data_IF_402284277399
#
_entry.id   IF_402284277399
#
_cell.length_a   1.000
_cell.length_b   1.000
_cell.length_c   1.000
_cell.angle_alpha   90.00
_cell.angle_beta   90.00
_cell.angle_gamma   90.00
#
_symmetry.space_group_name_H-M   'P 1'
#
loop_
_entity.id
_entity.type
_entity.pdbx_description
1 polymer ?
#
# COMPACT_ATOMS: atom_id res chain seq x y z
N UNK A 1 -2.78 16.97 -14.08
CA UNK A 1 -2.27 15.30 -13.93
C UNK A 1 -0.75 15.09 -14.14
N UNK A 2 -0.66 14.41 -13.32
CA UNK A 2 1.13 14.52 -13.06
C UNK A 2 1.92 13.27 -14.11
N UNK A 3 2.74 13.51 -15.01
CA UNK A 3 3.49 12.71 -15.57
C UNK A 3 4.32 11.37 -14.58
N UNK A 4 3.81 11.34 -13.29
CA UNK A 4 4.40 10.01 -12.67
C UNK A 4 3.26 9.78 -11.72
N UNK A 5 2.55 8.76 -12.20
CA UNK A 5 1.69 7.88 -11.83
C UNK A 5 2.03 6.72 -10.63
N UNK A 6 1.47 6.47 -9.62
CA UNK A 6 1.57 5.16 -8.83
C UNK A 6 0.36 3.95 -8.70
N UNK A 7 0.53 3.15 -8.80
CA UNK A 7 -0.85 2.26 -8.59
C UNK A 7 -0.57 1.26 -7.56
N UNK A 8 -1.02 0.92 -6.68
CA UNK A 8 -1.36 0.80 -5.22
C UNK A 8 -2.43 -0.82 -5.18
N UNK A 9 -2.03 -1.34 -4.20
CA UNK A 9 -3.37 -2.25 -4.00
C UNK A 9 -4.51 -1.79 -3.64
N UNK A 10 -4.81 -1.04 -2.54
CA UNK A 10 -5.77 -0.61 -2.07
C UNK A 10 -6.17 0.87 -1.07
N UNK A 11 -7.29 1.10 -1.21
CA UNK A 11 -7.72 2.37 -0.81
C UNK A 11 -6.90 2.96 0.41
N UNK A 12 -7.00 1.63 1.25
CA UNK A 12 -6.47 2.48 2.56
C UNK A 12 -4.61 2.40 1.94
N UNK A 13 -4.28 1.74 1.32
CA UNK A 13 -2.41 1.95 0.47
C UNK A 13 -2.68 3.03 -0.48
N UNK A 14 -3.74 3.67 -1.18
CA UNK A 14 -3.72 4.93 -1.34
C UNK A 14 -3.50 6.02 -0.39
N UNK A 15 -4.47 6.08 0.62
CA UNK A 15 -4.44 7.21 1.62
C UNK A 15 -3.03 7.07 2.24
N UNK A 16 -2.50 5.79 2.62
CA UNK A 16 -1.56 6.26 3.08
C UNK A 16 0.04 6.41 2.45
N UNK A 17 -0.10 6.55 1.14
CA UNK A 17 0.90 6.91 -0.21
C UNK A 17 0.99 8.15 -0.22
N UNK A 18 -0.43 8.42 -0.35
CA UNK A 18 -0.75 9.93 -0.93
C UNK A 18 -0.38 10.93 0.66
N UNK A 19 -0.53 10.22 2.08
CA UNK A 19 -0.17 11.28 3.61
C UNK A 19 1.45 11.28 3.71
N UNK A 20 2.41 9.45 3.02
CA UNK A 20 3.38 9.95 2.95
C UNK A 20 4.32 10.99 1.53
N UNK A 21 3.44 10.74 0.67
CA UNK A 21 3.54 11.62 -0.53
C UNK A 21 3.70 13.39 -0.19
N UNK A 22 2.54 13.76 0.26
CA UNK A 22 2.64 14.61 1.20
C UNK A 22 3.44 15.45 2.21
N UNK A 23 4.09 14.27 2.95
CA UNK A 23 5.27 14.96 4.23
C UNK A 23 6.74 14.52 3.32
N UNK A 24 6.84 14.00 2.20
CA UNK A 24 7.92 14.20 1.47
C UNK A 24 7.50 15.26 0.28
N UNK A 25 7.15 16.15 0.40
CA UNK A 25 6.78 17.30 -0.48
C UNK A 25 7.19 16.45 -1.87
N UNK A 26 6.30 15.82 -2.62
CA UNK A 26 6.36 15.33 -4.02
C UNK A 26 4.86 15.90 -4.70
N UNK A 27 5.02 17.01 -5.29
CA UNK A 27 3.69 17.48 -5.56
C UNK A 27 3.67 16.70 -7.10
N UNK A 28 4.28 16.31 -7.92
CA UNK A 28 3.91 15.73 -9.11
C UNK A 28 4.26 14.40 -9.12
N UNK A 29 3.73 13.83 -8.01
CA UNK A 29 3.57 12.52 -7.79
C UNK A 29 1.92 12.42 -7.69
N UNK A 30 1.14 11.66 -8.65
CA UNK A 30 -0.36 11.09 -8.39
C UNK A 30 -0.49 9.30 -8.46
N UNK A 31 -1.06 9.14 -7.59
CA UNK A 31 -1.72 7.86 -7.00
C UNK A 31 -2.87 7.74 -7.52
N UNK A 32 -3.21 6.70 -8.76
CA UNK A 32 -4.37 6.26 -9.34
C UNK A 32 -4.66 5.45 -8.49
N UNK A 33 -6.41 5.41 -8.89
CA UNK A 33 -7.32 4.26 -8.61
C UNK A 33 -6.44 3.02 -8.25
N UNK A 34 -6.82 2.25 -7.04
CA UNK A 34 -6.51 1.15 -6.37
C UNK A 34 -6.49 -0.31 -7.57
N UNK A 35 -5.60 -1.30 -7.55
CA UNK A 35 -5.97 -2.11 -8.49
C UNK A 35 -7.09 -2.92 -7.52
N UNK A 36 -7.53 -2.76 -6.47
CA UNK A 36 -8.69 -4.12 -5.47
C UNK A 36 -10.10 -2.36 -5.18
N UNK A 37 -10.98 -3.08 -5.61
CA UNK A 37 -11.84 -2.71 -5.58
C UNK A 37 -12.78 -2.60 -3.52
N UNK A 38 -13.20 -2.00 -3.16
CA UNK A 38 -13.22 -1.45 -1.86
C UNK A 38 -14.02 -2.61 -1.20
N UNK A 39 -14.67 -3.89 -1.56
CA UNK A 39 -15.59 -5.17 -1.68
C UNK A 39 -14.94 -6.48 -1.86
N UNK A 40 -13.38 -6.12 -2.25
CA UNK A 40 -12.93 -7.68 -2.00
C UNK A 40 -11.81 -7.79 -0.76
N UNK A 41 -12.77 -8.82 -0.93
CA UNK A 41 -11.65 -9.79 0.49
C UNK A 41 -10.35 -10.48 0.15
N UNK A 42 -10.29 -10.94 -1.16
CA UNK A 42 -8.74 -11.87 -1.81
C UNK A 42 -8.71 -11.04 -3.40
N UNK A 43 -7.99 -9.60 -3.68
CA UNK A 43 -7.87 -9.19 -4.81
C UNK A 43 -7.34 -9.73 -5.50
N UNK A 44 -6.12 -9.84 -4.83
CA UNK A 44 -4.71 -10.66 -6.57
C UNK A 44 -5.21 -11.81 -6.17
N UNK A 45 -6.40 -12.77 -6.50
CA UNK A 45 -6.80 -14.14 -6.50
C UNK A 45 -6.16 -14.20 -7.92
N UNK A 46 -5.01 -14.82 -8.40
CA UNK A 46 -4.53 -14.52 -9.51
C UNK A 46 -4.42 -14.04 -10.63
N UNK A 47 -3.32 -13.03 -10.18
CA UNK A 47 -3.06 -11.64 -11.44
C UNK A 47 -3.79 -10.78 -11.87
N UNK A 48 -5.20 -11.17 -12.45
CA UNK A 48 -5.80 -10.84 -13.26
C UNK A 48 -6.87 -9.33 -13.56
N UNK A 49 -6.39 -8.84 -11.85
CA UNK A 49 -6.89 -7.48 -11.35
C UNK A 49 -6.03 -6.66 -11.90
N UNK A 50 -4.51 -7.30 -11.61
CA UNK A 50 -3.16 -6.56 -11.85
C UNK A 50 -2.92 -5.98 -13.49
N UNK A 51 -3.01 -7.01 -13.71
CA UNK A 51 -2.89 -7.58 -15.45
C UNK A 51 -4.43 -6.28 -16.15
N UNK A 52 -5.63 -6.35 -15.55
CA UNK A 52 -6.39 -5.66 -16.21
C UNK A 52 -6.43 -4.31 -16.07
N UNK A 53 -5.60 -4.00 -14.62
CA UNK A 53 -5.20 -2.61 -14.38
C UNK A 53 -4.51 -2.21 -15.32
N UNK A 54 -3.53 -2.90 -15.39
CA UNK A 54 -2.07 -2.63 -16.33
C UNK A 54 -3.03 -2.32 -17.81
N UNK A 55 -3.60 -2.86 -18.50
CA UNK A 55 -4.26 -3.01 -19.94
C UNK A 55 -5.02 -1.93 -19.93
N UNK A 56 -6.09 -1.34 -18.96
CA UNK A 56 -6.48 0.13 -19.06
C UNK A 56 -5.23 1.45 -18.96
N UNK A 57 -4.38 0.78 -18.45
CA UNK A 57 -2.99 2.04 -17.97
C UNK A 57 -2.94 2.57 -19.45
N UNK A 58 -2.15 1.37 -20.43
CA UNK A 58 -1.66 1.66 -21.60
C UNK A 58 -2.36 2.90 -22.63
N UNK A 59 -3.57 2.59 -22.04
CA UNK A 59 -4.59 3.46 -23.17
C UNK A 59 -4.57 5.28 -22.43
N UNK A 60 -4.18 5.09 -21.07
CA UNK A 60 -3.36 6.34 -20.44
C UNK A 60 -2.14 6.56 -20.52
N UNK A 61 -1.68 6.23 -20.55
CA UNK A 61 0.17 6.25 -20.95
C UNK A 61 0.25 7.02 -22.37
N UNK A 62 -0.42 6.35 -23.29
CA UNK A 62 -0.43 6.70 -24.63
C UNK A 62 -1.19 8.11 -24.58
N UNK A 63 -2.42 8.76 -23.56
CA UNK A 63 -3.34 9.67 -24.11
C UNK A 63 -2.48 11.13 -23.07
N UNK A 64 -2.47 10.96 -21.57
CA UNK A 64 -2.03 11.93 -20.59
C UNK A 64 -0.30 11.90 -20.34
N UNK A 65 0.34 11.27 -21.02
CA UNK A 65 1.59 11.64 -21.14
C UNK A 65 2.43 11.38 -19.99
N UNK A 66 2.09 9.99 -19.38
CA UNK A 66 2.98 9.43 -18.37
C UNK A 66 4.35 8.91 -18.75
N UNK A 67 5.04 9.55 -17.86
CA UNK A 67 6.71 9.14 -18.17
C UNK A 67 7.30 8.22 -17.20
N UNK A 68 6.54 8.11 -15.76
CA UNK A 68 6.80 6.76 -14.83
C UNK A 68 5.40 6.30 -14.59
N UNK A 69 5.43 4.96 -14.23
CA UNK A 69 4.54 4.43 -13.44
C UNK A 69 5.41 3.49 -12.16
N UNK A 70 4.26 3.76 -10.92
CA UNK A 70 4.97 2.96 -9.51
C UNK A 70 3.74 1.91 -9.33
N UNK A 71 4.30 0.55 -9.30
CA UNK A 71 3.53 -0.49 -8.68
C UNK A 71 4.02 -0.88 -7.41
N UNK A 72 3.16 -0.49 -6.37
CA UNK A 72 3.07 -0.74 -4.55
C UNK A 72 2.31 -2.01 -4.64
N UNK A 73 2.64 -3.08 -4.08
CA UNK A 73 1.76 -4.54 -3.81
C UNK A 73 2.44 -4.80 -2.31
N UNK A 74 1.12 -5.21 -1.27
CA UNK A 74 2.41 -6.15 -0.43
C UNK A 74 2.71 -7.54 -0.45
N UNK A 75 3.66 -7.69 0.43
CA UNK A 75 4.60 -8.45 0.51
C UNK A 75 3.87 -10.32 0.91
N UNK A 76 2.70 -9.85 1.61
CA UNK A 76 2.15 -10.84 2.55
C UNK A 76 2.75 -11.89 3.05
N UNK A 77 2.73 -13.67 2.64
CA UNK A 77 3.45 -14.70 3.26
C UNK A 77 4.33 -14.96 1.29
N UNK A 78 3.84 -14.06 0.12
CA UNK A 78 4.52 -14.88 -1.00
C UNK A 78 5.53 -14.31 -1.20
N UNK A 79 5.73 -12.99 -0.15
CA UNK A 79 7.36 -12.44 -0.11
C UNK A 79 7.94 -11.63 -1.10
N UNK A 80 8.93 -10.69 -1.36
CA UNK A 80 9.50 -9.89 -1.94
C UNK A 80 9.28 -10.61 -3.45
N UNK A 81 10.10 -11.67 -3.66
CA UNK A 81 10.41 -12.34 -4.99
C UNK A 81 9.49 -12.92 -5.53
N UNK A 82 8.40 -13.60 -4.77
CA UNK A 82 7.21 -13.69 -5.70
C UNK A 82 6.52 -12.63 -5.79
N UNK A 83 6.08 -11.73 -5.28
CA UNK A 83 5.25 -10.19 -5.53
C UNK A 83 5.96 -9.45 -6.87
N UNK A 84 7.22 -10.08 -7.04
CA UNK A 84 7.99 -9.14 -8.30
C UNK A 84 7.96 -10.03 -9.12
N UNK A 85 8.00 -11.19 -9.27
CA UNK A 85 7.64 -12.30 -10.16
C UNK A 85 6.24 -11.78 -10.51
N UNK A 86 5.24 -12.13 -9.99
CA UNK A 86 3.70 -11.69 -10.30
C UNK A 86 3.48 -10.64 -11.35
N UNK A 87 4.53 -9.22 -10.36
CA UNK A 87 4.18 -8.13 -11.55
C UNK A 87 4.83 -8.06 -12.83
N UNK A 88 6.23 -9.01 -12.82
CA UNK A 88 6.65 -9.43 -13.99
C UNK A 88 5.42 -10.00 -15.18
N UNK A 89 4.86 -10.86 -14.57
CA UNK A 89 3.97 -12.10 -15.33
C UNK A 89 2.57 -11.00 -15.99
N UNK A 90 2.77 -10.12 -15.04
CA UNK A 90 1.64 -8.71 -15.29
C UNK A 90 1.77 -7.59 -16.53
N UNK A 91 3.34 -7.60 -16.77
CA UNK A 91 3.67 -6.39 -17.53
C UNK A 91 3.99 -6.97 -18.68
N UNK A 92 4.20 -8.69 -18.72
CA UNK A 92 3.90 -9.30 -20.24
C UNK A 92 3.24 -9.07 -21.27
N UNK A 93 1.65 -8.93 -20.11
CA UNK A 93 0.51 -8.22 -21.00
C UNK A 93 0.37 -7.41 -21.91
N UNK A 94 1.56 -6.10 -21.22
CA UNK A 94 1.00 -4.69 -21.79
C UNK A 94 2.63 -4.14 -22.59
N UNK A 95 3.76 -4.96 -22.08
CA UNK A 95 5.03 -4.65 -22.87
C UNK A 95 6.15 -6.14 -22.45
N UNK A 96 6.68 -6.74 -23.76
CA UNK A 96 7.94 -7.86 -23.16
C UNK A 96 9.19 -7.04 -23.54
N UNK A 97 9.34 -6.07 -23.20
CA UNK A 97 10.80 -5.62 -22.83
C UNK A 97 11.08 -5.01 -21.50
N UNK A 98 10.53 -5.38 -20.44
CA UNK A 98 10.17 -5.03 -19.28
C UNK A 98 10.94 -6.32 -18.45
N UNK A 99 11.95 -7.00 -17.52
CA UNK A 99 11.49 -7.34 -16.76
C UNK A 99 12.42 -6.65 -15.52
N UNK A 100 11.55 -6.73 -14.05
CA UNK A 100 12.05 -6.17 -13.32
C UNK A 100 12.33 -7.26 -12.45
N UNK A 101 14.13 -6.99 -11.67
CA UNK A 101 14.93 -7.96 -11.44
C UNK A 101 14.79 -7.40 -9.89
N UNK A 102 14.52 -6.42 -9.48
CA UNK A 102 14.59 -5.79 -7.91
C UNK A 102 13.80 -4.69 -7.81
N UNK A 103 13.01 -4.53 -6.55
CA UNK A 103 12.44 -3.62 -5.81
C UNK A 103 12.88 -2.07 -6.40
N UNK A 104 12.29 -1.08 -6.01
CA UNK A 104 13.14 0.09 -6.25
C UNK A 104 14.13 0.55 -7.04
N UNK A 105 13.54 -0.19 -8.41
CA UNK A 105 14.75 0.23 -9.40
C UNK A 105 13.70 0.51 -11.15
N UNK A 106 14.23 2.06 -11.58
CA UNK A 106 13.32 1.66 -12.40
C UNK A 106 13.93 1.29 -13.53
N UNK A 107 13.28 0.99 -14.30
CA UNK A 107 13.73 -0.10 -15.92
C UNK A 107 12.58 0.88 -16.87
N UNK A 108 13.35 1.26 -18.25
CA UNK A 108 12.50 1.64 -19.59
C UNK A 108 11.88 0.56 -20.64
N UNK A 109 10.86 0.81 -20.37
CA UNK A 109 9.86 0.20 -22.01
C UNK A 109 10.06 1.37 -22.57
N UNK A 110 10.54 0.52 -24.14
CA UNK A 110 11.23 1.50 -25.41
C UNK A 110 9.40 0.93 -25.81
N UNK A 111 8.80 -0.07 -25.61
CA UNK A 111 7.43 -0.26 -26.43
C UNK A 111 5.95 1.11 -26.14
N UNK A 112 6.17 1.27 -24.66
CA UNK A 112 5.56 2.37 -23.76
C UNK A 112 5.87 3.34 -23.50
N UNK A 113 7.26 3.59 -23.72
CA UNK A 113 8.21 5.12 -23.77
C UNK A 113 8.00 5.31 -22.13
N UNK A 114 7.55 4.60 -21.52
CA UNK A 114 7.78 4.50 -19.72
C UNK A 114 8.65 3.91 -18.83
N UNK A 115 9.25 4.67 -17.85
CA UNK A 115 10.16 3.90 -16.95
C UNK A 115 8.67 3.73 -16.10
N UNK A 116 9.43 1.86 -15.66
CA UNK A 116 8.25 1.32 -14.64
C UNK A 116 9.21 0.83 -13.86
N UNK A 117 8.92 0.85 -12.47
CA UNK A 117 9.32 1.03 -10.84
C UNK A 117 8.66 -0.03 -10.37
N UNK A 118 8.85 -1.08 -9.07
CA UNK A 118 7.86 -1.48 -8.18
C UNK A 118 8.37 -1.38 -6.50
N UNK A 119 7.64 -1.66 -5.78
CA UNK A 119 7.57 -1.75 -4.59
C UNK A 119 7.07 -2.67 -3.57
N UNK A 120 7.64 -3.35 -2.86
CA UNK A 120 7.01 -4.45 -2.41
C UNK A 120 6.74 -4.11 -0.53
N UNK A 121 5.62 -3.52 -0.25
CA UNK A 121 5.71 -3.21 0.74
C UNK A 121 5.46 -4.44 1.90
N UNK A 122 6.64 -4.12 3.12
CA UNK A 122 7.27 -5.69 3.69
C UNK A 122 7.38 -5.19 5.42
N UNK A 123 7.42 -5.35 6.19
CA UNK A 123 8.57 -5.47 7.47
C UNK A 123 8.99 -7.08 7.68
N UNK A 124 10.57 -7.01 7.12
CA UNK A 124 11.12 -7.67 7.50
C UNK A 124 11.32 -9.02 6.36
N UNK A 125 10.50 -8.52 4.68
CA UNK A 125 10.61 -9.51 3.71
C UNK A 125 9.04 -9.63 4.02
N UNK A 126 8.28 -9.77 4.20
CA UNK A 126 7.04 -10.12 4.31
C UNK A 126 5.98 -8.95 5.30
N UNK A 127 4.85 -9.37 5.10
CA UNK A 127 3.40 -8.38 5.74
C UNK A 127 2.99 -7.56 4.68
N UNK A 128 2.09 -6.44 5.13
CA UNK A 128 0.76 -6.10 4.85
C UNK A 128 1.06 -4.54 4.85
N UNK A 129 0.46 -3.80 4.55
CA UNK A 129 0.22 -1.98 5.21
C UNK A 129 0.25 -1.87 6.47
N UNK A 130 -0.90 -2.92 6.78
CA UNK A 130 -1.35 -2.68 8.66
C UNK A 130 -0.24 -3.43 9.73
N UNK A 131 0.80 -4.21 8.78
CA UNK A 131 1.96 -4.65 9.55
C UNK A 131 2.88 -3.48 9.63
N UNK A 132 3.14 -2.66 8.54
CA UNK A 132 3.93 -1.69 8.25
C UNK A 132 3.41 -0.62 9.67
N UNK A 133 2.14 -0.19 9.44
CA UNK A 133 1.67 1.04 10.56
C UNK A 133 1.50 0.81 11.65
N UNK A 134 1.30 -0.68 12.44
CA UNK A 134 1.60 -1.09 13.62
C UNK A 134 3.05 -0.81 13.96
N UNK A 135 4.38 -1.01 13.35
CA UNK A 135 5.50 -0.85 13.28
C UNK A 135 5.80 0.39 13.77
N UNK A 136 5.14 1.32 13.06
CA UNK A 136 5.73 3.10 13.06
C UNK A 136 4.64 3.90 13.60
N UNK A 137 3.45 2.96 14.24
CA UNK A 137 2.20 4.06 15.02
C UNK A 137 3.35 4.87 16.57
N UNK A 138 2.94 6.19 16.27
CA UNK A 138 3.45 7.47 16.80
C UNK A 138 3.02 7.60 18.32
N UNK A 139 2.02 7.07 18.71
CA UNK A 139 1.13 7.49 20.14
C UNK A 139 1.07 5.89 20.81
N UNK A 140 0.59 6.18 22.08
CA UNK A 140 0.20 4.73 22.71
C UNK A 140 -0.89 4.21 22.36
N UNK A 141 -1.04 2.75 22.17
CA UNK A 141 -1.93 2.19 21.77
C UNK A 141 -2.81 1.19 22.79
N UNK A 142 -3.19 1.73 24.16
CA UNK A 142 -3.69 0.43 24.99
C UNK A 142 -5.06 -0.14 24.53
N UNK A 143 -6.01 0.75 23.50
CA UNK A 143 -7.13 -0.41 23.29
C UNK A 143 -7.12 -1.08 22.14
N UNK A 144 -5.84 -0.97 21.08
CA UNK A 144 -5.44 -1.98 20.42
C UNK A 144 -4.67 -3.14 20.83
N UNK A 145 -3.77 -3.09 21.41
CA UNK A 145 -2.50 -3.60 22.20
C UNK A 145 -4.02 -4.69 23.41
N UNK A 146 -4.90 -4.17 23.87
CA UNK A 146 -6.02 -5.41 24.70
C UNK A 146 -6.64 -6.22 23.75
N UNK A 147 -6.76 -6.17 22.37
CA UNK A 147 -7.11 -6.94 21.80
C UNK A 147 -5.73 -8.47 21.48
N UNK A 148 -4.53 -8.27 21.67
CA UNK A 148 -3.95 -8.95 21.97
C UNK A 148 -4.68 -10.24 22.99
N UNK A 149 -4.88 -9.63 23.97
CA UNK A 149 -5.57 -10.68 24.98
C UNK A 149 -7.54 -10.93 24.71
N UNK A 150 -7.94 -10.34 23.95
CA UNK A 150 -8.81 -10.41 23.45
C UNK A 150 -8.41 -11.88 22.15
N UNK A 151 -7.55 -12.08 21.62
CA UNK A 151 -7.16 -12.96 20.71
C UNK A 151 -6.65 -14.06 21.69
N UNK A 152 -5.86 -14.34 22.29
CA UNK A 152 -5.65 -15.33 23.31
C UNK A 152 -6.73 -15.93 24.26
N UNK A 153 -7.57 -15.11 24.31
CA UNK A 153 -9.47 -15.86 24.80
C UNK A 153 -9.79 -16.36 23.66
N UNK A 154 -10.09 -15.84 22.98
CA UNK A 154 -10.43 -16.80 21.60
C UNK A 154 -9.76 -18.48 21.45
N UNK A 155 -8.66 -17.71 21.41
CA UNK A 155 -7.58 -19.12 21.23
C UNK A 155 -7.75 -19.74 22.11
N UNK A 156 -8.03 -19.88 23.06
CA UNK A 156 -8.19 -20.91 24.48
C UNK A 156 -10.08 -21.48 24.57
N UNK A 157 -10.57 -20.82 23.14
CA UNK A 157 -11.77 -21.22 22.85
C UNK A 157 -12.01 -22.43 21.77
N UNK A 158 -10.71 -22.47 21.02
CA UNK A 158 -10.52 -23.21 19.93
C UNK A 158 -10.73 -22.57 18.52
N UNK A 159 -10.55 -21.25 18.73
CA UNK A 159 -11.72 -20.45 18.06
C UNK A 159 -9.95 -19.58 17.70
N UNK A 160 -9.33 -19.77 16.36
CA UNK A 160 -8.28 -19.20 15.24
C UNK A 160 -9.07 -17.78 14.99
N UNK A 161 -8.07 -16.58 15.27
CA UNK A 161 -8.11 -15.36 14.03
C UNK A 161 -6.73 -15.41 14.17
N UNK A 162 -7.51 -15.03 12.15
CA UNK A 162 -5.64 -15.14 11.24
C UNK A 162 -5.10 -13.64 11.36
N UNK A 163 -3.57 -13.36 11.23
CA UNK A 163 -2.93 -12.01 11.66
C UNK A 163 -3.32 -11.12 10.41
N UNK A 164 -3.92 -11.56 9.60
CA UNK A 164 -4.40 -10.31 8.70
C UNK A 164 -5.12 -9.70 9.05
N UNK A 165 -6.19 -10.69 9.99
CA UNK A 165 -7.71 -10.24 10.08
C UNK A 165 -7.31 -9.27 11.47
N UNK A 166 -6.49 -9.27 12.04
CA UNK A 166 -5.96 -9.25 13.85
C UNK A 166 -5.27 -7.84 13.71
N UNK A 167 -4.51 -7.62 12.50
CA UNK A 167 -4.11 -6.69 12.19
C UNK A 167 -4.59 -5.57 12.21
N UNK A 168 -5.40 -5.67 10.86
CA UNK A 168 -6.56 -5.06 10.28
C UNK A 168 -7.75 -4.35 11.71
N UNK A 169 -8.08 -5.26 12.51
CA UNK A 169 -8.73 -4.70 13.05
C UNK A 169 -7.97 -4.09 14.56
N UNK A 170 -6.06 -4.06 14.46
CA UNK A 170 -5.91 -3.67 15.28
C UNK A 170 -5.59 -2.15 14.89
N UNK A 171 -5.47 -2.24 13.47
CA UNK A 171 -5.45 -0.66 13.15
C UNK A 171 -6.43 0.24 13.06
N UNK A 172 -7.84 -0.57 13.24
CA UNK A 172 -9.14 0.43 13.59
C UNK A 172 -9.03 0.85 14.66
N UNK A 173 -8.73 -0.44 15.21
CA UNK A 173 -8.69 0.12 16.91
C UNK A 173 -7.87 1.47 17.23
N UNK A 174 -6.46 1.62 16.80
CA UNK A 174 -5.19 2.31 17.06
C UNK A 174 -6.13 4.16 16.29
N UNK A 175 -6.42 4.04 15.17
CA UNK A 175 -7.16 5.03 14.73
C UNK A 175 -8.83 5.29 15.64
N UNK A 176 -9.10 4.51 15.92
CA UNK A 176 -10.67 4.94 16.37
C UNK A 176 -10.49 5.12 17.77
N UNK A 177 -9.86 3.95 18.64
CA UNK A 177 -10.49 4.22 20.13
C UNK A 177 -8.59 4.75 20.77
N UNK A 178 -7.50 4.94 20.12
CA UNK A 178 -6.51 5.42 20.97
C UNK A 178 -6.20 6.78 20.50
N UNK A 179 -6.68 7.08 18.97
CA UNK A 179 -6.37 8.66 18.72
C UNK A 179 -7.63 9.39 17.60
N UNK A 180 -9.01 8.76 18.10
CA UNK A 180 -10.20 9.42 18.14
C UNK A 180 -10.48 10.59 18.76
N UNK A 181 -10.71 11.54 18.77
CA UNK A 181 -11.38 12.41 19.87
C UNK A 181 -12.40 11.69 20.24
N UNK A 182 -13.02 11.86 21.91
CA UNK A 182 -13.89 11.09 22.41
C UNK A 182 -15.62 12.00 22.17
N UNK A 183 -15.31 13.58 21.33
CA UNK A 183 -16.38 13.99 20.76
C UNK A 183 -16.35 14.17 19.51
N UNK A 184 -15.38 13.60 18.99
CA UNK A 184 -15.75 13.43 17.10
C UNK A 184 -16.69 12.93 16.47
N UNK A 185 -17.75 14.30 15.73
CA UNK A 185 -19.10 13.76 15.33
C UNK A 185 -18.38 13.47 14.13
N UNK A 186 -19.59 12.15 13.78
CA UNK A 186 -19.15 11.29 12.74
C UNK A 186 -18.11 10.45 12.90
N UNK A 187 -17.62 9.47 14.42
CA UNK A 187 -16.34 9.11 14.13
C UNK A 187 -15.92 7.82 13.13
N UNK A 188 -17.21 7.52 12.88
CA UNK A 188 -16.95 6.02 12.07
C UNK A 188 -16.66 6.45 10.80
N UNK A 189 -16.93 7.97 9.88
CA UNK A 189 -16.09 8.58 9.12
C UNK A 189 -15.06 9.30 9.49
N UNK A 190 -14.76 10.15 10.47
CA UNK A 190 -13.67 10.90 10.70
C UNK A 190 -11.94 9.86 11.57
N UNK A 191 -12.22 8.88 11.52
CA UNK A 191 -11.16 8.23 12.79
C UNK A 191 -11.07 6.76 11.54
N UNK A 192 -11.47 6.67 10.43
CA UNK A 192 -11.06 5.60 9.78
C UNK A 192 -10.76 6.04 7.96
N UNK A 193 -10.17 5.47 6.82
CA UNK A 193 -10.10 5.48 6.00
C UNK A 193 -9.10 6.49 6.17
N UNK A 194 -9.28 7.61 5.08
CA UNK A 194 -8.81 8.58 4.28
C UNK A 194 -8.01 9.95 5.70
N UNK A 195 -9.21 9.98 6.00
CA UNK A 195 -9.01 10.80 7.38
C UNK A 195 -8.44 10.85 8.44
N UNK A 196 -8.28 9.11 8.75
CA UNK A 196 -7.47 7.99 9.43
C UNK A 196 -6.36 7.99 9.34
N UNK A 197 -5.96 7.80 7.93
CA UNK A 197 -4.92 7.42 7.24
C UNK A 197 -4.19 8.83 7.32
N UNK A 198 -4.67 10.15 7.26
CA UNK A 198 -3.78 10.94 6.94
C UNK A 198 -3.68 11.77 8.31
N UNK A 199 -4.12 11.46 9.76
CA UNK A 199 -3.65 12.15 11.17
C UNK A 199 -2.32 11.81 11.15
N UNK A 200 -1.77 12.70 12.11
CA UNK A 200 -0.67 12.57 12.85
C UNK A 200 -0.66 11.66 13.63
N UNK A 201 -0.79 9.93 13.48
CA UNK A 201 -0.33 9.48 14.46
C UNK A 201 0.60 8.17 13.94
N UNK A 202 1.27 8.21 13.03
CA UNK A 202 2.26 7.87 12.59
C UNK A 202 3.33 8.59 12.25
N UNK A 203 4.65 7.12 12.56
CA UNK A 203 5.90 8.23 13.00
C UNK A 203 6.28 8.02 11.35
N UNK A 204 6.33 8.94 10.41
CA UNK A 204 7.05 8.68 9.26
C UNK A 204 8.39 8.96 8.82
N UNK A 205 9.02 9.18 9.88
CA UNK A 205 10.71 9.05 10.40
C UNK A 205 11.17 8.25 10.88
N UNK A 206 10.29 6.99 10.79
CA UNK A 206 10.56 5.35 11.27
C UNK A 206 11.09 5.10 10.52
N UNK A 207 12.40 3.96 10.82
CA UNK A 207 13.49 3.38 9.20
C UNK A 207 12.93 2.08 8.89
N UNK A 208 11.74 1.90 9.25
CA UNK A 208 10.85 0.85 8.30
C UNK A 208 10.32 1.71 7.05
N UNK A 209 10.26 2.53 6.49
CA UNK A 209 9.87 3.53 5.66
C UNK A 209 11.26 3.69 4.63
N UNK A 210 12.01 3.44 5.07
CA UNK A 210 13.45 4.09 4.73
C UNK A 210 13.16 3.80 2.70
N UNK A 211 12.96 2.20 2.52
CA UNK A 211 12.97 2.19 1.56
C UNK A 211 11.77 2.21 0.42
N UNK A 212 10.51 2.60 1.08
CA UNK A 212 9.45 2.92 0.82
C UNK A 212 9.51 4.63 0.14
N UNK A 213 10.65 5.68 1.15
CA UNK A 213 10.74 6.95 1.10
C UNK A 213 11.11 6.64 -0.35
N UNK A 214 12.70 6.02 -0.68
CA UNK A 214 13.46 5.78 -1.57
C UNK A 214 13.12 5.59 -2.65
N UNK A 215 12.09 4.38 -2.53
CA UNK A 215 11.33 4.47 -3.94
C UNK A 215 10.43 5.44 -4.55
N UNK A 216 9.56 6.40 -3.45
CA UNK A 216 8.49 7.41 -3.68
C UNK A 216 9.15 8.75 -4.21
N UNK A 217 10.61 9.07 -3.74
CA UNK A 217 11.55 9.67 -4.45
C UNK A 217 11.94 9.60 -6.01
N UNK A 218 11.57 8.14 -6.19
CA UNK A 218 12.22 8.00 -8.03
C UNK A 218 11.59 9.01 -8.74
N UNK A 219 10.07 9.20 -8.68
CA UNK A 219 9.26 9.76 -8.87
C UNK A 219 9.05 11.24 -8.59
N UNK A 220 8.91 11.78 -7.49
CA UNK A 220 9.66 13.11 -6.92
C UNK A 220 11.10 14.28 -7.99
N UNK A 221 11.65 13.52 -9.05
CA UNK A 221 12.48 14.08 -9.74
C UNK A 221 12.27 14.02 -11.32
#
# INVERSE_FOLDING_TARGET
MSENLLIVESDNDRYFIEALIDYLNLPDVEVGHPICNVDEFECLDGISNLESRLTRLTFQIDKTGIKKLGIILDANKVGIDGRVGLINEALDAICSDVVLKAPNTLVKSAELEVEIACHILNISGFGELETLLKAIKSKKSPYADCLGSWRECLRAEGREVADKYFDTLWVNFYQRYDNCKMNESNAGRNCRGETGMKKDIWNFEHPALRDLKNFLRLFGN
#
